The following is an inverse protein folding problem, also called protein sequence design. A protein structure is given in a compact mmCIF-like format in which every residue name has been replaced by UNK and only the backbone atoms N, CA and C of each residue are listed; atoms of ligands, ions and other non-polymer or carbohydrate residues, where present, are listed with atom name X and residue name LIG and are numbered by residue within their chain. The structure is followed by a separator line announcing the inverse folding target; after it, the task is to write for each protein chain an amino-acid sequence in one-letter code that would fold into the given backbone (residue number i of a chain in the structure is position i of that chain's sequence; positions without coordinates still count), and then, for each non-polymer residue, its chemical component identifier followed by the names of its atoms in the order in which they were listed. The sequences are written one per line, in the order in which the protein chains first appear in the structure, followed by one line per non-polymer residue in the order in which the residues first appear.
data_IF_967511696514
#
_entry.id   IF_967511696514
#
_cell.length_a   1.000
_cell.length_b   1.000
_cell.length_c   1.000
_cell.angle_alpha   90.00
_cell.angle_beta   90.00
_cell.angle_gamma   90.00
#
_symmetry.space_group_name_H-M   'P 1'
#
loop_
_entity.id
_entity.type
_entity.pdbx_description
1 polymer ?
#
# COMPACT_ATOMS: atom_id res chain seq x y z
N UNK A 1 -5.44 -2.50 29.80
CA UNK A 1 -5.74 -2.41 28.37
C UNK A 1 -4.89 -1.67 27.40
N UNK A 2 -3.77 -0.80 27.22
CA UNK A 2 -2.73 -0.86 26.47
C UNK A 2 -1.84 -2.08 26.20
N UNK A 3 -1.53 -2.77 26.96
CA UNK A 3 -0.30 -3.97 26.97
C UNK A 3 -1.32 -5.10 26.37
N UNK A 4 -3.12 -5.31 26.23
CA UNK A 4 -3.12 -6.43 25.05
C UNK A 4 -3.85 -5.64 23.92
N UNK A 5 -3.58 -4.30 23.82
CA UNK A 5 -3.88 -4.17 22.06
C UNK A 5 -2.73 -4.47 21.88
N UNK A 6 -1.39 -3.47 22.35
CA UNK A 6 -0.15 -3.67 21.53
C UNK A 6 0.50 -5.05 21.02
N UNK A 7 -0.12 -6.33 22.32
CA UNK A 7 0.07 -7.97 21.97
C UNK A 7 -0.53 -8.41 20.75
N UNK A 8 -1.93 -7.84 20.36
CA UNK A 8 -2.85 -8.33 19.66
C UNK A 8 -2.33 -7.61 18.09
N UNK A 9 -1.76 -6.04 18.48
CA UNK A 9 -1.00 -5.55 17.27
C UNK A 9 -0.36 -6.26 16.83
N UNK A 10 0.67 -6.37 17.61
CA UNK A 10 2.26 -7.65 17.20
C UNK A 10 1.98 -8.82 16.52
N UNK A 11 0.83 -9.43 17.05
CA UNK A 11 0.73 -10.58 16.60
C UNK A 11 -0.15 -10.59 15.16
N UNK A 12 -0.84 -9.22 15.12
CA UNK A 12 -1.66 -9.39 13.96
C UNK A 12 -0.17 -9.24 12.33
N UNK A 13 0.26 -8.33 13.09
CA UNK A 13 1.76 -7.80 11.84
C UNK A 13 2.59 -9.19 12.02
N UNK A 14 2.83 -10.12 12.49
CA UNK A 14 3.70 -11.49 12.58
C UNK A 14 2.83 -12.43 11.49
N UNK A 15 1.85 -12.29 11.33
CA UNK A 15 0.59 -12.96 10.78
C UNK A 15 0.75 -13.12 9.56
N UNK A 16 0.62 -11.35 9.40
CA UNK A 16 0.49 -11.01 7.92
C UNK A 16 2.10 -11.19 7.39
N UNK A 17 3.37 -10.62 7.98
CA UNK A 17 4.70 -11.03 7.58
C UNK A 17 4.81 -12.39 6.94
N UNK A 18 4.27 -13.00 8.26
CA UNK A 18 4.34 -14.85 7.79
C UNK A 18 3.79 -15.59 6.31
N UNK A 19 2.83 -14.74 6.34
CA UNK A 19 1.78 -15.18 4.83
C UNK A 19 2.96 -14.47 3.73
N UNK A 20 3.36 -13.21 4.03
CA UNK A 20 3.76 -12.26 3.03
C UNK A 20 5.13 -13.36 2.66
N UNK A 21 5.70 -13.97 3.61
CA UNK A 21 6.86 -14.91 3.35
C UNK A 21 6.28 -16.42 2.18
N UNK A 22 5.14 -16.84 2.61
CA UNK A 22 4.88 -18.23 2.75
C UNK A 22 4.09 -17.63 1.37
N UNK A 23 3.63 -16.71 0.75
CA UNK A 23 2.39 -16.56 -0.48
C UNK A 23 3.50 -15.98 -1.78
N UNK A 24 4.41 -15.43 -1.06
CA UNK A 24 5.01 -14.91 -1.94
C UNK A 24 6.22 -14.63 -1.95
N UNK A 25 7.25 -16.22 -2.30
CA UNK A 25 8.29 -16.10 -2.44
C UNK A 25 9.06 -15.30 -3.47
N UNK A 26 8.52 -14.95 -4.41
CA UNK A 26 9.20 -14.00 -5.35
C UNK A 26 9.35 -12.91 -4.54
N UNK A 27 8.85 -11.87 -3.75
CA UNK A 27 9.02 -10.57 -3.26
C UNK A 27 9.86 -10.89 -1.46
N UNK A 28 9.22 -11.34 -0.90
CA UNK A 28 9.67 -11.67 0.45
C UNK A 28 11.10 -12.36 0.51
N UNK A 29 11.99 -11.23 0.85
CA UNK A 29 13.72 -11.45 1.16
C UNK A 29 13.91 -11.38 0.04
N UNK A 30 13.48 -10.84 -1.22
CA UNK A 30 13.68 -10.95 -2.92
C UNK A 30 14.83 -9.40 -3.03
N UNK A 31 15.47 -8.72 -2.87
CA UNK A 31 16.12 -7.82 -3.39
C UNK A 31 16.23 -7.30 -4.49
N UNK A 32 16.22 -8.27 -5.37
CA UNK A 32 15.67 -8.10 -7.05
C UNK A 32 14.46 -7.08 -6.96
N UNK A 33 13.38 -8.05 -6.64
CA UNK A 33 11.70 -7.88 -6.13
C UNK A 33 11.83 -6.41 -5.63
N UNK A 34 12.35 -5.94 -4.41
CA UNK A 34 12.05 -4.93 -3.59
C UNK A 34 12.98 -3.72 -3.66
N UNK A 35 14.18 -4.10 -5.05
CA UNK A 35 14.81 -2.81 -6.14
C UNK A 35 13.47 -2.53 -6.93
N UNK A 36 13.18 -3.56 -7.85
CA UNK A 36 11.89 -3.23 -9.10
C UNK A 36 10.61 -2.39 -8.06
N UNK A 37 10.16 -2.85 -6.97
CA UNK A 37 9.05 -2.17 -6.84
C UNK A 37 9.29 -0.67 -6.42
N UNK A 38 10.52 -0.37 -5.74
CA UNK A 38 10.97 0.77 -5.48
C UNK A 38 11.00 1.79 -6.57
N UNK A 39 11.82 1.33 -7.73
CA UNK A 39 12.31 1.69 -9.11
C UNK A 39 10.73 2.15 -9.75
N UNK A 40 9.47 1.22 -9.20
CA UNK A 40 8.45 1.14 -10.32
C UNK A 40 7.42 2.34 -9.30
N UNK A 41 7.80 2.72 -7.57
CA UNK A 41 6.96 3.28 -7.19
C UNK A 41 7.26 4.70 -7.11
N UNK A 42 8.78 4.93 -7.63
CA UNK A 42 9.65 6.39 -7.80
C UNK A 42 8.95 6.77 -8.84
N UNK A 43 8.68 6.12 -9.79
CA UNK A 43 8.45 6.20 -11.27
C UNK A 43 6.82 6.86 -11.28
N UNK A 44 6.15 6.20 -10.57
CA UNK A 44 4.43 6.18 -10.56
C UNK A 44 4.37 7.91 -9.69
N UNK A 45 5.10 8.04 -8.67
CA UNK A 45 5.25 9.24 -7.57
C UNK A 45 5.75 10.27 -8.62
N UNK A 46 6.87 10.41 -9.29
CA UNK A 46 7.06 11.04 -10.12
C UNK A 46 6.34 11.29 -11.72
N UNK A 47 5.52 10.56 -12.11
CA UNK A 47 4.44 10.61 -12.89
C UNK A 47 3.30 11.64 -12.39
N UNK A 48 3.04 11.83 -10.79
CA UNK A 48 1.82 12.13 -10.84
C UNK A 48 1.57 12.90 -9.72
N UNK A 49 2.84 12.79 -8.16
CA UNK A 49 2.91 13.88 -7.76
C UNK A 49 3.06 15.50 -7.44
N UNK A 50 4.43 15.34 -8.66
CA UNK A 50 4.96 16.88 -8.59
C UNK A 50 3.53 17.72 -9.21
N UNK A 51 2.34 17.15 -9.97
CA UNK A 51 1.62 17.99 -10.31
C UNK A 51 0.81 18.61 -9.44
N UNK A 52 0.86 18.56 -8.08
CA UNK A 52 -0.17 18.49 -6.51
C UNK A 52 0.45 19.92 -6.16
N UNK A 53 -0.27 20.95 -6.85
CA UNK A 53 0.47 22.71 -5.60
C UNK A 53 -0.88 23.38 -5.17
N UNK A 54 -0.33 24.54 -4.27
CA UNK A 54 -1.51 25.13 -3.65
C UNK A 54 -2.93 25.17 -4.68
N UNK A 55 -2.52 25.29 -5.56
CA UNK A 55 -4.01 25.86 -6.24
C UNK A 55 -4.68 24.38 -7.07
N UNK A 56 -4.08 23.46 -7.02
CA UNK A 56 -4.77 22.19 -6.65
C UNK A 56 -5.95 21.84 -5.93
N UNK A 57 -7.33 21.50 -6.39
CA UNK A 57 -8.62 20.87 -5.53
C UNK A 57 -8.09 20.15 -5.05
N UNK A 58 -8.89 19.86 -3.79
CA UNK A 58 -8.99 18.38 -2.89
C UNK A 58 -9.45 17.46 -3.65
N UNK A 59 -10.41 17.50 -4.58
CA UNK A 59 -10.47 15.73 -5.45
C UNK A 59 -9.91 15.88 -6.87
N UNK A 60 -8.90 16.48 -7.19
CA UNK A 60 -7.83 16.74 -8.15
C UNK A 60 -6.45 15.67 -7.27
N UNK A 61 -6.23 16.58 -6.07
CA UNK A 61 -5.57 15.62 -5.45
C UNK A 61 -5.58 14.42 -5.08
N UNK A 62 -6.60 14.29 -4.82
CA UNK A 62 -7.27 12.74 -4.74
C UNK A 62 -7.14 11.56 -5.80
N UNK A 63 -7.27 12.30 -7.34
CA UNK A 63 -7.38 11.90 -7.88
C UNK A 63 -5.72 11.82 -8.29
N UNK A 64 -4.84 12.21 -8.00
CA UNK A 64 -3.74 12.09 -8.18
C UNK A 64 -2.91 11.25 -7.35
N UNK A 65 -3.62 10.85 -6.42
CA UNK A 65 -2.84 10.09 -4.90
C UNK A 65 -3.39 8.93 -5.66
N UNK A 66 -4.81 8.30 -6.09
CA UNK A 66 -5.18 7.52 -6.65
C UNK A 66 -4.26 6.98 -7.79
N UNK A 67 -4.29 7.67 -8.70
CA UNK A 67 -3.51 7.68 -9.90
C UNK A 67 -2.10 7.03 -10.07
N UNK A 68 -1.66 7.41 -8.61
CA UNK A 68 -0.19 6.80 -8.02
C UNK A 68 -0.11 5.66 -7.31
N UNK A 69 -1.36 5.17 -7.02
CA UNK A 69 -1.52 4.36 -5.71
C UNK A 69 -1.78 2.96 -7.03
N UNK A 70 -2.45 3.43 -8.00
CA UNK A 70 -3.17 2.52 -8.90
C UNK A 70 -2.10 2.19 -9.61
N UNK A 71 -0.99 2.72 -9.65
CA UNK A 71 0.08 3.02 -11.16
C UNK A 71 1.10 1.46 -10.19
N UNK A 72 1.09 1.69 -9.21
CA UNK A 72 2.10 0.88 -7.84
C UNK A 72 1.22 -0.47 -7.63
N UNK A 73 0.29 -0.32 -7.66
CA UNK A 73 -0.41 -1.23 -7.46
C UNK A 73 -0.65 -2.50 -8.32
N UNK A 74 -0.64 -2.06 -9.59
CA UNK A 74 -1.01 -2.77 -10.74
C UNK A 74 0.33 -4.14 -11.00
N UNK A 75 1.73 -3.15 -10.78
CA UNK A 75 2.66 -3.86 -10.98
C UNK A 75 3.58 -4.60 -9.84
N UNK A 76 2.85 -3.99 -8.31
CA UNK A 76 3.00 -4.95 -7.38
C UNK A 76 1.85 -6.09 -7.20
N UNK A 77 0.85 -6.09 -7.72
CA UNK A 77 -0.05 -7.46 -7.75
C UNK A 77 0.75 -8.11 -8.74
N UNK A 78 1.34 -7.88 -9.92
CA UNK A 78 1.51 -8.88 -10.90
C UNK A 78 3.29 -9.20 -10.33
N UNK A 79 3.52 -8.99 -9.39
CA UNK A 79 5.21 -9.46 -8.76
C UNK A 79 4.87 -10.28 -7.92
N UNK A 80 3.95 -9.64 -6.83
CA UNK A 80 4.50 -9.98 -5.08
C UNK A 80 2.70 -10.73 -5.10
N UNK A 81 1.76 -10.70 -5.83
CA UNK A 81 0.13 -10.57 -5.40
C UNK A 81 -0.78 -10.09 -4.65
N UNK A 82 -1.69 -10.14 -4.41
CA UNK A 82 -2.98 -9.29 -3.28
C UNK A 82 -2.37 -8.97 -2.21
N UNK A 83 -1.71 -9.52 -1.55
CA UNK A 83 -1.03 -9.66 0.10
C UNK A 83 -0.39 -8.26 0.04
N UNK A 84 0.48 -8.45 -0.99
CA UNK A 84 1.18 -7.15 -1.01
C UNK A 84 0.59 -5.64 -1.50
N UNK A 85 -0.31 -6.02 -2.18
CA UNK A 85 -1.42 -4.71 -2.78
C UNK A 85 -2.42 -4.54 -1.35
N UNK A 86 -3.00 -5.45 -0.76
CA UNK A 86 -3.49 -5.04 0.52
C UNK A 86 -2.55 -4.14 1.13
N UNK A 87 -1.33 -4.60 1.72
CA UNK A 87 -0.30 -3.53 2.04
C UNK A 87 0.24 -2.12 1.80
N UNK A 88 0.43 -2.50 0.54
CA UNK A 88 -0.03 -1.20 -0.32
C UNK A 88 -0.96 -0.37 -0.27
N UNK A 89 -2.10 -0.60 0.24
CA UNK A 89 -3.02 0.10 0.03
C UNK A 89 -3.39 0.88 1.46
N UNK A 90 -2.53 -0.15 2.37
CA UNK A 90 -2.33 0.26 4.23
C UNK A 90 -1.77 1.42 4.36
N UNK A 91 -0.82 1.27 3.67
CA UNK A 91 0.70 2.25 3.22
C UNK A 91 0.05 3.74 2.48
N UNK A 92 -0.73 3.59 1.80
CA UNK A 92 -0.87 4.77 1.13
C UNK A 92 -2.00 5.50 1.69
N UNK A 93 -3.22 4.66 2.92
CA UNK A 93 -3.89 5.59 3.66
C UNK A 93 -2.96 6.03 4.71
N UNK A 94 -1.86 5.63 5.55
CA UNK A 94 -1.12 5.94 6.76
C UNK A 94 -0.61 7.42 5.74
N UNK A 95 -0.16 7.11 4.23
CA UNK A 95 0.57 8.83 3.87
C UNK A 95 -0.42 9.52 3.48
N UNK A 96 -1.51 9.50 3.21
CA UNK A 96 -3.02 9.75 3.30
C UNK A 96 -3.24 11.03 4.61
N UNK A 97 -3.09 10.02 5.94
CA UNK A 97 -3.61 10.92 6.97
C UNK A 97 -2.29 11.47 7.23
N UNK A 98 -0.90 11.57 6.75
CA UNK A 98 0.16 12.67 7.09
C UNK A 98 -0.23 13.99 6.18
N UNK A 99 -0.21 13.18 4.55
CA UNK A 99 -0.12 14.29 3.89
C UNK A 99 -1.08 14.91 3.43
N UNK A 100 -1.90 13.89 2.98
CA UNK A 100 -3.57 14.52 2.02
C UNK A 100 -4.48 13.98 2.99
N UNK A 101 -4.97 14.69 3.90
CA UNK A 101 -6.22 14.41 4.81
C UNK A 101 -7.48 14.36 4.20
N UNK A 102 -7.44 15.17 2.85
CA UNK A 102 -8.70 14.93 2.25
C UNK A 102 -9.19 14.17 1.82
N UNK A 103 -7.85 13.07 1.46
CA UNK A 103 -8.19 11.89 0.71
C UNK A 103 -8.22 10.71 1.40
N UNK A 104 -7.88 10.86 2.29
CA UNK A 104 -8.19 9.85 3.26
C UNK A 104 -9.61 8.81 3.23
N UNK A 105 -10.57 9.65 3.79
CA UNK A 105 -12.35 8.69 2.91
C UNK A 105 -12.32 8.29 1.98
N UNK A 106 -11.93 9.00 0.83
CA UNK A 106 -11.65 8.32 -0.23
C UNK A 106 -10.65 6.99 -0.78
N UNK A 107 -9.67 7.12 -0.23
CA UNK A 107 -8.58 6.09 0.03
C UNK A 107 -9.27 5.03 0.64
N UNK A 108 -10.12 4.91 2.03
CA UNK A 108 -10.55 3.71 2.90
C UNK A 108 -11.79 3.61 2.41
N UNK A 109 -12.57 4.02 0.92
CA UNK A 109 -13.64 3.70 0.41
C UNK A 109 -13.11 2.56 -0.91
N UNK A 110 -11.70 3.27 -0.93
CA UNK A 110 -11.64 1.67 -2.53
C UNK A 110 -9.97 0.80 -1.80
N UNK A 111 -10.25 0.65 -0.64
CA UNK A 111 -9.20 -0.32 0.13
C UNK A 111 -9.64 -2.04 0.20
N UNK A 112 -8.56 -2.27 -0.50
CA UNK A 112 -8.58 -3.93 -0.87
C UNK A 112 -9.27 -4.47 0.27
N UNK A 113 -10.09 -5.90 0.64
CA UNK A 113 -9.80 -6.24 1.28
C UNK A 113 -8.70 -7.30 1.69
N UNK A 114 -8.37 -7.65 3.06
CA UNK A 114 -7.16 -8.64 3.20
C UNK A 114 -7.61 -10.02 2.74
N UNK A 115 -6.62 -10.28 1.89
CA UNK A 115 -7.17 -11.43 1.25
C UNK A 115 -6.76 -12.95 2.23
N UNK A 116 -8.33 -13.83 1.68
CA UNK A 116 -7.86 -14.44 2.26
C UNK A 116 -6.40 -15.65 2.46
N UNK A 117 -6.14 -16.48 3.55
CA UNK A 117 -4.98 -17.49 3.28
C UNK A 117 -5.37 -18.41 2.36
N UNK A 118 -4.32 -19.17 2.00
CA UNK A 118 -4.51 -19.83 1.24
C UNK A 118 -4.86 -21.52 1.65
N UNK A 119 -6.25 -22.03 0.87
CA UNK A 119 -6.67 -23.17 1.70
C UNK A 119 -4.80 -24.08 1.59
N UNK A 120 -5.08 -25.02 2.77
CA UNK A 120 -4.02 -25.65 2.28
C UNK A 120 -3.65 -26.85 1.69
#
# INVERSE_FOLDING_TARGET
FKIIELLLFVSAIIKVLERAYAESPSCAGNRTATYLLNTRGFSCETLYLPSINDNTTDSFNCSLIKDTKDCETGYTESLCGNLYVWLLDRFWLATAEEFYPECVSYLESEMSPLPPSPAS
#
